data_IF_505246527817
#
_entry.id   IF_505246527817
#
_cell.length_a   1.000
_cell.length_b   1.000
_cell.length_c   1.000
_cell.angle_alpha   90.00
_cell.angle_beta   90.00
_cell.angle_gamma   90.00
#
_symmetry.space_group_name_H-M   'P 1'
#
loop_
_entity.id
_entity.type
_entity.pdbx_description
1 polymer ?
#
# COMPACT_ATOMS: atom_id res chain seq x y z
N UNK A 1 0.76 4.54 -0.88
CA UNK A 1 1.58 3.53 -0.59
C UNK A 1 3.17 3.79 -0.14
N UNK A 2 3.92 4.65 -1.04
CA UNK A 2 5.16 4.67 -0.45
C UNK A 2 5.19 5.37 1.37
N UNK A 3 4.41 6.51 1.26
CA UNK A 3 4.00 7.36 2.24
C UNK A 3 3.95 6.13 3.41
N UNK A 4 2.70 6.06 2.92
CA UNK A 4 2.27 4.51 3.96
C UNK A 4 2.59 3.56 4.53
N UNK A 5 3.75 3.17 3.88
CA UNK A 5 4.91 2.16 4.39
C UNK A 5 5.79 2.79 5.37
N UNK A 6 6.04 4.16 4.76
CA UNK A 6 7.33 4.78 5.54
C UNK A 6 7.17 5.51 7.04
N UNK A 7 5.35 5.28 7.11
CA UNK A 7 4.90 5.85 8.15
C UNK A 7 4.34 4.29 9.41
N UNK A 8 4.81 3.36 8.38
CA UNK A 8 4.69 2.13 9.23
C UNK A 8 6.09 1.95 9.45
N UNK A 9 6.86 2.54 9.68
CA UNK A 9 8.11 2.49 9.81
C UNK A 9 9.24 1.21 8.46
N UNK A 10 8.68 0.77 7.77
CA UNK A 10 9.36 -0.24 6.87
C UNK A 10 10.23 0.09 5.90
N UNK A 11 11.11 -0.63 5.40
CA UNK A 11 12.00 -0.64 4.39
C UNK A 11 10.98 -1.19 3.05
N UNK A 12 11.76 -1.03 2.16
CA UNK A 12 10.83 -1.75 0.69
C UNK A 12 11.05 -3.58 1.03
N UNK A 13 12.18 -3.38 1.47
CA UNK A 13 12.70 -5.23 1.76
C UNK A 13 12.13 -5.72 2.52
N UNK A 14 11.85 -5.05 4.33
CA UNK A 14 10.69 -6.08 5.04
C UNK A 14 9.51 -6.15 4.64
N UNK A 15 9.05 -5.13 3.68
CA UNK A 15 7.43 -5.20 2.89
C UNK A 15 7.46 -6.37 2.28
N UNK A 16 8.42 -6.38 1.33
CA UNK A 16 8.46 -7.37 0.58
C UNK A 16 8.21 -8.82 1.47
N UNK A 17 9.15 -9.12 2.57
CA UNK A 17 9.50 -10.42 3.38
C UNK A 17 7.87 -10.42 3.16
N UNK A 18 7.58 -9.33 4.43
CA UNK A 18 5.63 -10.04 4.89
C UNK A 18 4.81 -10.21 3.78
N UNK A 19 5.07 -9.55 2.74
CA UNK A 19 4.22 -9.89 1.27
C UNK A 19 4.44 -10.94 0.59
N UNK A 20 5.41 -11.80 1.00
CA UNK A 20 6.20 -12.92 0.02
C UNK A 20 6.54 -12.61 -1.36
N UNK A 21 6.43 -11.25 -1.22
CA UNK A 21 7.32 -10.41 -3.03
C UNK A 21 9.03 -10.63 -2.99
N UNK A 22 9.62 -9.59 -3.77
CA UNK A 22 10.66 -9.05 -4.18
C UNK A 22 10.75 -7.81 -3.47
N UNK A 23 11.65 -7.64 -3.31
CA UNK A 23 11.68 -5.87 -3.29
C UNK A 23 12.00 -5.02 -4.48
N UNK A 24 12.27 -5.36 -5.80
CA UNK A 24 12.24 -4.79 -6.72
C UNK A 24 10.46 -4.88 -6.87
N UNK A 25 9.56 -5.65 -6.91
CA UNK A 25 8.27 -5.55 -6.90
C UNK A 25 7.58 -4.61 -6.18
N UNK A 26 8.17 -4.44 -4.97
CA UNK A 26 7.62 -3.12 -4.41
C UNK A 26 7.68 -2.13 -4.74
N UNK A 27 9.51 -1.78 -5.26
CA UNK A 27 9.40 -0.39 -5.79
C UNK A 27 9.20 -0.55 -7.12
N UNK A 28 8.86 -1.26 -8.20
CA UNK A 28 8.38 -1.27 -9.43
C UNK A 28 6.63 -0.68 -8.93
N UNK A 29 5.93 -1.74 -7.97
CA UNK A 29 4.61 -0.62 -8.07
C UNK A 29 4.70 0.49 -6.88
N UNK A 30 5.06 0.87 -6.23
CA UNK A 30 5.88 2.17 -5.13
C UNK A 30 5.87 3.49 -6.31
N UNK A 31 6.52 3.19 -7.52
CA UNK A 31 7.30 3.82 -8.85
C UNK A 31 6.37 4.21 -9.38
N UNK A 32 4.72 2.64 -10.06
CA UNK A 32 3.67 3.01 -10.76
C UNK A 32 4.17 2.26 -12.20
N UNK A 33 5.47 1.63 -12.15
CA UNK A 33 5.87 1.39 -13.22
C UNK A 33 5.33 0.24 -13.98
N UNK A 34 4.36 -0.74 -13.53
CA UNK A 34 3.74 -1.86 -13.63
C UNK A 34 2.39 -1.92 -13.51
N UNK A 35 1.75 -0.59 -13.00
CA UNK A 35 0.32 -0.34 -12.82
C UNK A 35 -0.54 -0.04 -14.57
N UNK A 36 -0.15 -0.65 -15.04
CA UNK A 36 -0.59 -0.67 -16.59
C UNK A 36 -2.27 -1.10 -16.75
N UNK A 37 -2.16 -2.60 -15.58
CA UNK A 37 -3.30 -3.58 -15.36
C UNK A 37 -4.52 -2.95 -14.67
N UNK A 38 -3.81 -2.28 -13.56
CA UNK A 38 -4.49 -1.64 -12.10
C UNK A 38 -5.27 -0.57 -12.76
N UNK A 39 -4.56 0.41 -13.79
CA UNK A 39 -5.25 1.65 -14.55
C UNK A 39 -6.61 1.04 -15.29
N UNK A 40 -6.53 0.39 -16.32
CA UNK A 40 -7.42 -0.43 -16.96
C UNK A 40 -8.47 -0.82 -16.20
N UNK A 41 -8.52 -1.15 -15.18
CA UNK A 41 -9.30 -1.96 -14.08
C UNK A 41 -10.19 -0.68 -13.14
N UNK A 42 -9.47 0.43 -13.27
CA UNK A 42 -9.85 1.53 -12.78
C UNK A 42 -10.77 2.15 -14.01
N UNK A 43 -10.86 2.55 -14.86
CA UNK A 43 -11.10 3.04 -16.18
C UNK A 43 -12.33 1.78 -16.34
N UNK A 44 -12.96 0.53 -16.50
CA UNK A 44 -13.31 -0.01 -16.10
C UNK A 44 -14.90 0.14 -14.79
N UNK A 45 -14.14 0.19 -14.01
CA UNK A 45 -15.15 0.47 -12.65
C UNK A 45 -15.95 1.63 -12.93
N UNK A 46 -15.00 2.38 -13.38
CA UNK A 46 -15.67 4.18 -13.54
C UNK A 46 -16.73 4.22 -14.62
N UNK A 47 -16.36 3.21 -15.96
CA UNK A 47 -17.69 3.44 -16.72
C UNK A 47 -18.84 2.60 -16.22
N UNK A 48 -18.93 1.56 -15.33
CA UNK A 48 -19.80 0.56 -14.93
C UNK A 48 -20.33 0.84 -13.59
N UNK A 49 -19.88 2.47 -13.33
CA UNK A 49 -20.45 3.13 -11.97
C UNK A 49 -20.50 2.14 -11.01
N UNK A 50 -18.81 1.48 -10.67
CA UNK A 50 -18.78 0.66 -9.79
C UNK A 50 -17.74 1.26 -8.90
N UNK A 51 -17.69 1.72 -7.59
CA UNK A 51 -17.13 2.05 -6.03
C UNK A 51 -15.91 1.13 -5.96
N UNK A 52 -15.08 1.58 -5.46
CA UNK A 52 -13.89 1.40 -4.32
C UNK A 52 -13.97 1.88 -3.40
N UNK A 53 -13.82 1.40 -2.48
CA UNK A 53 -13.42 1.88 -1.37
C UNK A 53 -12.28 1.60 -0.37
N UNK A 54 -11.83 1.84 0.41
CA UNK A 54 -10.70 1.24 1.21
C UNK A 54 -10.39 2.07 2.60
N UNK A 55 -10.76 1.18 3.90
CA UNK A 55 -10.38 1.75 5.41
C UNK A 55 -9.41 0.95 6.15
N UNK A 56 -8.49 1.69 6.62
CA UNK A 56 -7.64 1.13 7.70
C UNK A 56 -8.40 1.68 9.20
N UNK A 57 -8.08 1.52 9.78
CA UNK A 57 -7.79 1.49 11.67
C UNK A 57 -6.23 1.62 12.14
N UNK A 58 -6.59 2.76 12.25
CA UNK A 58 -4.96 3.32 13.14
C UNK A 58 -4.70 2.07 14.32
N UNK A 59 -3.80 2.07 14.24
CA UNK A 59 -3.62 0.81 15.72
C UNK A 59 -2.76 2.16 17.07
N UNK A 60 -3.94 2.61 17.56
CA UNK A 60 -3.55 3.25 18.81
C UNK A 60 -2.45 3.08 19.38
N UNK A 61 -1.28 4.85 19.07
CA UNK A 61 -0.17 3.91 20.25
C UNK A 61 -0.06 3.84 21.48
N UNK A 62 -0.21 2.48 21.92
CA UNK A 62 0.47 2.34 23.32
C UNK A 62 1.44 2.23 23.58
N UNK A 63 2.07 3.69 23.57
CA UNK A 63 3.28 3.95 24.03
C UNK A 63 3.32 4.59 25.43
N UNK A 64 2.59 3.31 26.43
CA UNK A 64 3.61 3.09 27.91
C UNK A 64 3.75 4.20 28.86
N UNK A 65 3.37 4.83 29.96
CA UNK A 65 4.12 4.96 31.34
C UNK A 65 4.09 6.65 31.73
N UNK A 66 3.88 6.72 33.01
CA UNK A 66 3.01 7.60 34.08
C UNK A 66 4.63 8.48 34.40
N UNK A 67 3.84 9.79 34.87
CA UNK A 67 4.63 10.72 35.01
C UNK A 67 3.86 10.85 36.77
#
# INVERSE_FOLDING_TARGET
MQQARLEAGLSQAELAERLHLSQSAVSEIESGKTTIYLRRLFDLMHELDIELSASWEQRADESTGPR
#
